data_IF_501289866643
#
_entry.id   IF_501289866643
#
_cell.length_a   1.000
_cell.length_b   1.000
_cell.length_c   1.000
_cell.angle_alpha   90.00
_cell.angle_beta   90.00
_cell.angle_gamma   90.00
#
_symmetry.space_group_name_H-M   'P 1'
#
loop_
_entity.id
_entity.type
_entity.pdbx_description
1 polymer ?
#
# COMPACT_ATOMS: atom_id res chain seq x y z
N UNK A 1 61.07 5.49 -5.18
CA UNK A 1 60.14 5.88 -5.72
C UNK A 1 59.07 4.56 -5.24
N UNK A 2 58.62 4.00 -3.77
CA UNK A 2 58.03 2.88 -3.60
C UNK A 2 56.60 2.29 -4.00
N UNK A 3 56.06 1.77 -5.12
CA UNK A 3 54.58 1.40 -5.55
C UNK A 3 54.18 0.97 -5.17
N UNK A 4 53.49 2.41 -4.29
CA UNK A 4 52.32 1.08 -2.81
C UNK A 4 51.42 0.13 -3.77
N UNK A 5 51.58 -0.80 -3.65
CA UNK A 5 51.12 -2.02 -3.91
C UNK A 5 49.58 -1.77 -3.35
N UNK A 6 48.45 -1.50 -4.40
CA UNK A 6 46.98 -1.06 -4.26
C UNK A 6 46.71 -2.76 -4.48
N UNK A 7 46.38 -3.22 -3.08
CA UNK A 7 45.72 -4.27 -2.58
C UNK A 7 44.29 -4.45 -3.29
N UNK A 8 44.21 -4.81 -4.44
CA UNK A 8 43.18 -5.02 -5.80
C UNK A 8 42.26 -6.05 -4.47
N UNK A 9 41.25 -5.45 -4.41
CA UNK A 9 40.14 -6.60 -3.49
C UNK A 9 39.61 -7.87 -4.87
N UNK A 10 40.90 -8.94 -4.32
CA UNK A 10 40.72 -10.10 -5.55
C UNK A 10 39.64 -11.12 -4.94
N UNK A 11 38.20 -11.16 -5.73
CA UNK A 11 37.08 -11.86 -4.84
C UNK A 11 37.68 -13.66 -5.32
N UNK A 12 36.47 -14.61 -4.60
CA UNK A 12 36.81 -15.62 -4.22
C UNK A 12 34.80 -15.94 -4.96
N UNK A 13 34.54 -16.63 -5.01
CA UNK A 13 33.10 -17.16 -5.65
C UNK A 13 32.37 -16.68 -4.29
N UNK A 14 32.51 -16.99 -3.23
CA UNK A 14 31.55 -16.97 -2.26
C UNK A 14 31.51 -15.47 -1.88
N UNK A 15 32.52 -14.82 -2.28
CA UNK A 15 32.39 -13.44 -2.00
C UNK A 15 31.60 -12.44 -3.06
N UNK A 16 31.80 -13.27 -4.18
CA UNK A 16 30.16 -12.88 -5.35
C UNK A 16 28.90 -13.37 -4.99
N UNK A 17 28.81 -14.62 -4.25
CA UNK A 17 27.54 -15.01 -3.79
C UNK A 17 26.80 -14.12 -2.94
N UNK A 18 27.51 -13.48 -1.87
CA UNK A 18 27.56 -13.22 -0.70
C UNK A 18 27.26 -11.71 -1.25
N UNK A 19 27.33 -10.90 -1.86
CA UNK A 19 27.19 -9.76 -2.59
C UNK A 19 25.85 -9.30 -3.32
N UNK A 20 25.71 -11.04 -4.27
CA UNK A 20 24.00 -11.16 -5.21
C UNK A 20 23.41 -11.28 -3.96
N UNK A 21 23.11 -11.83 -2.76
CA UNK A 21 22.77 -11.39 -2.08
C UNK A 21 22.18 -10.58 -0.86
N UNK A 22 23.62 -9.37 -0.81
CA UNK A 22 23.30 -8.35 -0.03
C UNK A 22 22.25 -7.38 -1.31
N UNK A 23 22.93 -7.45 -2.55
CA UNK A 23 22.29 -6.70 -3.09
C UNK A 23 20.50 -7.34 -3.68
N UNK A 24 20.31 -8.13 -3.08
CA UNK A 24 19.14 -8.94 -3.34
C UNK A 24 18.28 -8.10 -2.15
N UNK A 25 18.56 -8.32 -0.51
CA UNK A 25 17.65 -7.99 0.41
C UNK A 25 18.00 -6.56 0.38
N UNK A 26 19.11 -5.56 0.03
CA UNK A 26 19.18 -4.14 -0.09
C UNK A 26 18.05 -3.89 -1.06
N UNK A 27 17.94 -4.46 -2.16
CA UNK A 27 16.48 -3.76 -3.40
C UNK A 27 15.20 -4.40 -2.59
N UNK A 28 14.94 -4.96 -2.10
CA UNK A 28 13.97 -5.56 -1.43
C UNK A 28 13.54 -4.21 -0.41
N UNK A 29 14.78 -3.82 0.60
CA UNK A 29 14.87 -3.22 1.70
C UNK A 29 14.20 -1.73 0.88
N UNK A 30 14.54 -1.34 0.04
CA UNK A 30 14.89 -0.08 -0.98
C UNK A 30 13.31 -0.11 -1.53
N UNK A 31 12.98 -0.81 -2.10
CA UNK A 31 11.35 -0.80 -2.27
C UNK A 31 10.42 -1.15 -1.44
N UNK A 32 10.52 -1.61 -0.44
CA UNK A 32 9.69 -2.13 0.39
C UNK A 32 9.85 -0.49 1.61
N UNK A 33 10.89 -0.12 1.37
CA UNK A 33 11.18 1.55 2.05
C UNK A 33 10.85 2.58 1.74
N UNK A 34 10.62 2.78 0.35
CA UNK A 34 10.20 3.66 -0.67
C UNK A 34 8.38 3.80 -1.12
N UNK A 35 7.93 2.53 -0.24
CA UNK A 35 6.78 2.45 -0.92
C UNK A 35 5.70 2.84 0.72
N UNK A 36 7.00 2.45 1.67
CA UNK A 36 6.21 2.74 3.03
C UNK A 36 6.29 4.29 3.20
N UNK A 37 7.66 4.89 3.43
CA UNK A 37 7.62 6.46 2.76
C UNK A 37 7.11 7.06 2.10
N UNK A 38 6.20 6.71 1.25
CA UNK A 38 5.35 7.35 0.23
C UNK A 38 3.95 7.26 0.84
N UNK A 39 3.44 5.98 1.16
CA UNK A 39 2.15 5.61 1.69
C UNK A 39 1.95 6.90 2.57
N UNK A 40 3.03 6.86 3.89
CA UNK A 40 3.22 7.82 5.32
C UNK A 40 3.16 9.23 4.65
N UNK A 41 3.85 9.80 3.34
CA UNK A 41 3.61 10.67 3.60
C UNK A 41 2.78 11.31 2.77
N UNK A 42 2.18 10.82 1.94
CA UNK A 42 0.49 10.80 1.33
C UNK A 42 -0.34 10.83 2.69
N UNK A 43 -0.60 10.15 3.54
CA UNK A 43 -1.34 10.18 4.94
C UNK A 43 -0.62 10.54 5.84
N UNK A 44 -0.01 11.78 5.64
CA UNK A 44 0.29 13.11 6.48
C UNK A 44 1.01 12.29 7.75
N UNK A 45 1.73 11.53 7.85
CA UNK A 45 2.25 10.57 8.98
C UNK A 45 3.63 12.04 9.79
N UNK A 46 4.49 12.09 8.36
CA UNK A 46 5.66 13.17 9.05
C UNK A 46 5.12 14.12 9.44
N UNK A 47 3.51 14.44 9.09
CA UNK A 47 3.40 16.10 9.88
C UNK A 47 2.15 16.25 10.05
N UNK A 48 2.16 14.92 11.49
CA UNK A 48 1.32 15.03 12.63
C UNK A 48 0.08 13.92 12.92
N UNK A 49 0.16 13.50 11.95
CA UNK A 49 -1.48 12.65 11.70
C UNK A 49 -0.71 11.10 12.28
N UNK A 50 -1.51 11.02 13.40
CA UNK A 50 -1.14 9.73 14.15
C UNK A 50 -1.61 8.20 14.25
N UNK A 51 -3.37 8.60 13.71
CA UNK A 51 -4.24 7.70 13.47
C UNK A 51 -4.83 7.67 12.08
N UNK A 52 -4.80 6.61 11.43
CA UNK A 52 -5.38 5.99 10.12
C UNK A 52 -6.73 6.74 10.11
N UNK A 53 -7.61 6.69 11.02
CA UNK A 53 -9.19 7.53 10.84
C UNK A 53 -8.75 8.78 10.49
N UNK A 54 -7.55 9.75 10.88
CA UNK A 54 -7.61 11.15 10.46
C UNK A 54 -6.95 11.45 9.04
N UNK A 55 -6.84 10.37 8.17
CA UNK A 55 -6.46 10.17 7.24
C UNK A 55 -7.25 10.62 5.76
N UNK A 56 -7.15 11.46 4.82
CA UNK A 56 -7.86 11.68 3.78
C UNK A 56 -8.02 10.08 2.96
N UNK A 57 -7.16 9.32 2.67
CA UNK A 57 -7.64 7.78 2.31
C UNK A 57 -8.67 7.85 3.25
N UNK A 58 -8.60 7.15 5.12
CA UNK A 58 -9.59 6.55 5.76
C UNK A 58 -11.19 7.97 5.47
N UNK A 59 -11.17 8.78 5.32
CA UNK A 59 -12.56 9.67 4.52
C UNK A 59 -12.66 9.13 3.25
N UNK A 60 -11.66 9.40 2.35
CA UNK A 60 -12.41 8.88 1.01
C UNK A 60 -13.25 7.56 1.24
N UNK A 61 -12.39 6.58 1.30
CA UNK A 61 -12.95 4.68 1.84
C UNK A 61 -13.99 5.11 2.36
N UNK A 62 -14.56 5.86 3.60
CA UNK A 62 -15.42 5.91 4.41
C UNK A 62 -16.56 6.41 3.69
N UNK A 63 -16.43 7.66 3.28
CA UNK A 63 -17.44 7.98 1.77
C UNK A 63 -17.88 7.45 0.54
N UNK A 64 -17.03 6.31 0.19
CA UNK A 64 -17.03 5.62 -1.28
C UNK A 64 -18.22 4.58 -0.46
N UNK A 65 -17.51 3.56 0.91
CA UNK A 65 -18.00 2.99 0.89
C UNK A 65 -19.77 2.77 1.67
N UNK A 66 -19.53 4.23 2.33
CA UNK A 66 -21.08 4.19 2.49
C UNK A 66 -22.20 4.72 1.20
N UNK A 67 -21.79 5.35 0.60
CA UNK A 67 -22.56 5.58 -0.92
C UNK A 67 -22.86 3.80 -1.81
N UNK A 68 -21.49 3.49 -1.68
CA UNK A 68 -21.73 1.42 -1.89
C UNK A 68 -22.45 0.60 -1.18
N UNK A 69 -22.91 1.37 -0.07
CA UNK A 69 -24.36 0.90 0.96
C UNK A 69 -25.09 1.51 0.30
N UNK A 70 -25.71 2.54 0.04
CA UNK A 70 -26.66 2.77 -0.46
C UNK A 70 -27.33 2.19 -1.56
N UNK A 71 -26.70 2.13 -2.63
CA UNK A 71 -26.76 1.06 -3.83
C UNK A 71 -27.36 -0.38 -3.49
N UNK A 72 -27.08 -0.70 -2.42
CA UNK A 72 -26.97 -2.40 -1.91
C UNK A 72 -28.17 -2.15 -0.57
N UNK A 73 -28.37 -1.07 0.16
CA UNK A 73 -29.58 -1.10 1.11
C UNK A 73 -30.92 -0.59 0.40
N UNK A 74 -30.79 -0.08 -0.82
CA UNK A 74 -32.18 0.32 -1.73
C UNK A 74 -32.56 -0.26 -2.68
N UNK A 75 -31.42 -1.42 -2.83
CA UNK A 75 -31.68 -2.24 -4.21
C UNK A 75 -31.66 -1.23 -5.48
N UNK A 76 -31.12 -0.72 -5.40
CA UNK A 76 -31.04 0.35 -6.74
C UNK A 76 -29.96 0.19 -8.05
N UNK A 77 -29.02 -0.73 -7.72
CA UNK A 77 -28.30 -1.19 -8.80
C UNK A 77 -28.18 -3.13 -8.06
N UNK A 78 -29.25 -3.98 -9.14
CA UNK A 78 -29.12 -5.44 -8.44
C UNK A 78 -27.51 -5.67 -9.51
N UNK A 79 -26.49 -4.92 -10.32
CA UNK A 79 -25.51 -5.73 -11.01
C UNK A 79 -24.59 -4.95 -9.88
N UNK A 80 -24.75 -3.81 -9.21
CA UNK A 80 -23.52 -3.58 -8.41
C UNK A 80 -23.63 -4.40 -7.21
N UNK A 81 -23.79 -5.32 -7.31
CA UNK A 81 -23.34 -6.56 -6.26
C UNK A 81 -22.06 -6.55 -6.24
N UNK A 82 -21.64 -5.56 -5.51
CA UNK A 82 -20.10 -5.08 -4.84
C UNK A 82 -19.62 -6.39 -3.73
N UNK A 83 -19.31 -7.86 -3.75
CA UNK A 83 -19.60 -8.62 -3.05
C UNK A 83 -21.10 -9.21 -2.67
N UNK A 84 -21.55 -9.79 -3.44
CA UNK A 84 -22.78 -10.42 -2.27
C UNK A 84 -22.64 -11.10 -0.95
N UNK A 85 -21.37 -11.09 -0.45
CA UNK A 85 -20.37 -11.25 0.60
C UNK A 85 -20.12 -10.44 1.42
N UNK A 86 -20.30 -9.15 1.33
CA UNK A 86 -20.07 -7.94 2.33
C UNK A 86 -21.16 -7.43 2.49
N UNK A 87 -21.60 -8.09 3.99
CA UNK A 87 -22.72 -7.82 4.45
C UNK A 87 -21.82 -6.42 5.67
N UNK A 88 -23.07 -5.66 5.53
CA UNK A 88 -22.75 -4.16 6.21
C UNK A 88 -23.38 -4.64 7.70
N UNK A 89 -23.62 -5.77 8.13
CA UNK A 89 -23.83 -6.29 9.86
C UNK A 89 -22.87 -5.49 10.48
N UNK A 90 -23.11 -5.69 11.49
CA UNK A 90 -21.36 -4.85 12.92
C UNK A 90 -20.71 -6.09 12.99
N UNK A 91 -20.49 -7.32 12.41
CA UNK A 91 -19.46 -8.70 12.78
C UNK A 91 -19.05 -8.32 11.33
N UNK A 92 -19.47 -7.81 10.15
CA UNK A 92 -18.67 -8.07 9.17
C UNK A 92 -18.04 -6.47 8.47
N UNK A 93 -18.82 -5.08 9.34
CA UNK A 93 -18.27 -3.90 9.37
C UNK A 93 -17.77 -3.38 10.10
N UNK A 94 -16.91 -2.11 10.37
CA UNK A 94 -16.91 -1.23 10.91
C UNK A 94 -17.25 -0.39 10.57
N UNK A 95 -17.93 0.16 9.19
CA UNK A 95 -18.90 1.57 9.19
C UNK A 95 -19.93 1.34 9.56
N UNK A 96 -20.69 2.28 10.32
CA UNK A 96 -22.02 2.71 10.69
C UNK A 96 -22.46 3.71 9.35
N UNK A 97 -23.35 3.36 9.23
CA UNK A 97 -24.03 3.95 7.96
C UNK A 97 -25.48 4.63 7.61
N UNK A 98 -26.34 5.56 8.07
CA UNK A 98 -27.54 6.33 8.09
C UNK A 98 -27.98 6.54 6.90
N UNK A 99 -28.64 6.35 6.02
CA UNK A 99 -29.44 6.89 4.64
C UNK A 99 -30.66 7.73 4.96
N UNK A 100 -30.61 8.98 4.78
CA UNK A 100 -32.08 9.55 5.21
C UNK A 100 -32.67 10.22 3.47
N UNK A 101 -33.90 10.46 3.52
CA UNK A 101 -34.16 11.03 1.98
C UNK A 101 -33.94 12.53 2.30
N UNK A 102 -33.40 13.27 1.23
CA UNK A 102 -32.75 14.59 1.38
C UNK A 102 -34.47 15.64 1.53
N UNK A 103 -35.32 14.90 0.14
CA UNK A 103 -36.58 15.98 0.35
C UNK A 103 -37.47 15.63 2.02
N UNK A 104 -37.69 14.50 2.54
CA UNK A 104 -37.96 14.69 3.45
C UNK A 104 -37.39 14.71 5.07
N UNK A 105 -35.80 14.80 5.10
CA UNK A 105 -35.00 14.32 5.84
C UNK A 105 -35.45 13.26 7.02
N UNK A 106 -35.82 12.35 6.62
CA UNK A 106 -36.76 11.18 7.42
C UNK A 106 -35.31 9.88 7.37
N UNK A 107 -35.30 9.38 7.79
CA UNK A 107 -34.51 8.23 8.04
C UNK A 107 -34.97 7.03 7.47
N UNK A 108 -34.45 6.76 6.38
CA UNK A 108 -35.41 5.65 5.16
C UNK A 108 -34.56 3.89 5.97
N UNK A 109 -32.56 4.09 6.55
CA UNK A 109 -31.89 2.64 6.31
C UNK A 109 -31.14 3.58 7.09
N UNK A 110 -30.98 2.46 8.09
CA UNK A 110 -29.65 2.49 9.19
C UNK A 110 -28.80 0.61 9.38
N UNK A 111 -27.59 0.70 9.50
CA UNK A 111 -26.97 -0.75 9.10
C UNK A 111 -27.34 -1.26 10.86
N UNK A 112 -26.07 -0.82 11.98
CA UNK A 112 -26.06 -0.88 13.36
C UNK A 112 -26.05 0.87 13.96
N UNK A 113 -25.89 0.26 15.16
CA UNK A 113 -25.40 1.62 16.30
C UNK A 113 -23.77 1.31 16.33
N UNK A 114 -22.98 2.54 16.84
CA UNK A 114 -21.76 2.47 17.03
C UNK A 114 -21.44 3.44 18.24
N UNK A 115 -21.26 3.00 19.60
CA UNK A 115 -21.17 3.61 21.02
C UNK A 115 -20.19 4.76 20.94
N UNK A 116 -18.45 4.82 20.39
CA UNK A 116 -17.70 5.48 20.22
C UNK A 116 -17.62 5.40 18.74
N UNK A 117 -16.82 6.38 18.24
CA UNK A 117 -15.87 6.70 16.47
C UNK A 117 -14.84 6.91 16.15
N UNK A 118 -14.36 7.23 15.79
CA UNK A 118 -13.16 8.03 15.45
C UNK A 118 -12.86 8.62 13.80
N UNK A 119 -14.45 8.14 12.95
CA UNK A 119 -14.07 8.94 12.13
C UNK A 119 -15.94 9.53 12.09
N UNK A 120 -15.92 10.51 11.87
CA UNK A 120 -17.63 10.91 11.53
C UNK A 120 -17.52 11.37 10.22
N UNK A 121 -18.18 11.25 9.21
CA UNK A 121 -19.02 12.84 7.83
C UNK A 121 -20.00 12.31 7.20
N UNK A 122 -20.02 12.97 6.16
CA UNK A 122 -21.72 13.19 5.77
C UNK A 122 -20.95 13.05 4.53
N UNK A 123 -21.70 11.97 3.81
CA UNK A 123 -21.44 12.17 1.97
C UNK A 123 -23.15 12.10 1.56
N UNK A 124 -22.94 12.47 0.38
CA UNK A 124 -24.54 12.60 -0.25
C UNK A 124 -24.46 11.75 -1.76
N UNK A 125 -25.52 11.04 -1.89
CA UNK A 125 -25.74 9.99 -3.31
C UNK A 125 -26.46 11.17 -3.89
N UNK A 126 -26.13 11.26 -5.12
CA UNK A 126 -26.59 12.22 -6.31
C UNK A 126 -27.03 10.71 -7.47
N UNK A 127 -28.49 10.38 -7.62
CA UNK A 127 -28.60 8.76 -8.37
C UNK A 127 -29.86 8.88 -8.68
N UNK A 128 -30.70 8.54 -9.58
CA UNK A 128 -31.78 7.45 -9.83
C UNK A 128 -31.46 6.21 -9.69
N UNK A 129 -32.48 5.11 -9.78
CA UNK A 129 -32.15 3.63 -9.49
C UNK A 129 -31.57 2.60 -10.41
N UNK A 130 -30.47 3.31 -10.99
CA UNK A 130 -29.75 2.80 -12.14
C UNK A 130 -28.16 2.67 -12.02
N UNK A 131 -27.80 4.41 -11.65
CA UNK A 131 -26.55 4.81 -12.33
C UNK A 131 -25.55 5.15 -11.17
N UNK A 132 -26.01 5.37 -10.04
CA UNK A 132 -25.35 6.01 -8.76
C UNK A 132 -23.62 6.34 -8.73
N UNK A 133 -23.59 7.52 -8.90
CA UNK A 133 -22.32 8.11 -9.03
C UNK A 133 -21.40 8.54 -7.57
N UNK A 134 -20.09 8.53 -7.54
CA UNK A 134 -19.74 9.27 -6.45
C UNK A 134 -19.20 10.88 -6.86
N UNK A 135 -19.46 11.02 -5.84
CA UNK A 135 -19.16 13.01 -6.12
C UNK A 135 -18.56 13.54 -6.75
N UNK A 136 -17.27 12.83 -7.42
CA UNK A 136 -16.30 13.61 -8.22
C UNK A 136 -16.46 13.39 -9.77
N UNK A 137 -17.73 12.96 -10.04
CA UNK A 137 -17.92 12.66 -11.28
C UNK A 137 -19.26 13.02 -11.69
N UNK A 138 -20.20 13.75 -11.10
CA UNK A 138 -21.74 14.35 -10.96
C UNK A 138 -21.60 15.92 -11.61
N UNK A 139 -21.53 16.16 -12.63
CA UNK A 139 -22.25 17.83 -12.68
C UNK A 139 -22.70 18.51 -11.62
N UNK A 140 -22.20 19.62 -11.30
CA UNK A 140 -22.54 20.16 -10.06
C UNK A 140 -24.02 20.83 -10.00
N UNK A 141 -24.51 20.66 -10.49
CA UNK A 141 -26.30 21.02 -11.02
C UNK A 141 -27.02 20.01 -10.54
N UNK A 142 -27.34 19.03 -9.83
CA UNK A 142 -28.16 17.67 -9.62
C UNK A 142 -28.57 18.18 -7.87
N UNK A 143 -29.58 18.34 -7.36
CA UNK A 143 -29.78 17.53 -6.37
C UNK A 143 -29.43 16.69 -5.77
N UNK A 144 -29.25 16.42 -4.02
CA UNK A 144 -29.00 14.80 -3.50
C UNK A 144 -29.89 14.22 -3.36
N UNK A 145 -30.24 12.91 -3.64
CA UNK A 145 -31.35 12.12 -3.61
C UNK A 145 -31.16 11.59 -1.90
N UNK A 146 -30.09 11.61 -1.97
CA UNK A 146 -29.92 10.97 -0.21
C UNK A 146 -28.77 11.56 0.37
N UNK A 147 -29.00 11.76 1.72
CA UNK A 147 -28.16 12.23 2.74
C UNK A 147 -27.41 11.20 3.40
N UNK A 148 -25.97 10.62 3.26
CA UNK A 148 -25.72 9.77 4.27
C UNK A 148 -24.54 10.08 5.49
N UNK A 149 -25.16 9.76 6.60
CA UNK A 149 -23.93 10.07 7.32
C UNK A 149 -23.49 8.87 7.91
N UNK A 150 -22.23 8.69 7.95
CA UNK A 150 -21.31 7.54 8.09
C UNK A 150 -20.48 7.82 9.23
N UNK A 151 -20.59 6.56 10.21
CA UNK A 151 -19.02 6.31 11.56
C UNK A 151 -18.40 5.37 11.28
N UNK A 152 -17.19 5.74 11.52
CA UNK A 152 -16.17 5.00 11.58
C UNK A 152 -15.99 4.25 13.16
N UNK A 153 -16.50 2.94 13.75
CA UNK A 153 -16.25 2.59 15.04
C UNK A 153 -14.65 2.86 15.31
N UNK A 154 -14.22 3.04 16.75
CA UNK A 154 -13.37 3.21 17.31
C UNK A 154 -12.85 1.72 17.53
N UNK A 155 -13.05 0.42 18.15
CA UNK A 155 -13.42 -0.50 18.01
C UNK A 155 -13.51 -1.37 16.73
N UNK A 156 -12.38 -1.44 15.84
CA UNK A 156 -12.92 -2.54 14.59
C UNK A 156 -12.29 -4.12 15.14
N UNK A 157 -13.72 -4.39 14.81
CA UNK A 157 -14.03 -5.69 15.05
C UNK A 157 -14.37 -6.49 14.35
N UNK A 158 -14.97 -6.18 13.12
CA UNK A 158 -14.68 -6.92 12.08
C UNK A 158 -13.62 -6.81 10.69
N UNK A 159 -13.17 -8.33 10.85
CA UNK A 159 -11.78 -7.88 9.52
C UNK A 159 -12.40 -7.06 8.04
N UNK A 160 -12.45 -6.12 7.96
CA UNK A 160 -12.74 -5.01 6.79
C UNK A 160 -11.80 -4.56 6.32
N UNK A 161 -12.31 -4.11 5.55
CA UNK A 161 -10.73 -2.59 4.20
C UNK A 161 -10.34 -1.82 5.79
N UNK A 162 -11.37 -1.48 6.83
CA UNK A 162 -11.16 -0.19 7.62
C UNK A 162 -10.05 -1.03 8.91
N UNK A 163 -9.81 -1.96 9.06
CA UNK A 163 -9.19 -2.79 10.22
C UNK A 163 -7.99 -2.90 9.31
N UNK A 164 -7.68 -3.86 8.06
CA UNK A 164 -6.52 -4.01 7.47
C UNK A 164 -5.85 -2.29 7.27
N UNK A 165 -6.25 -1.90 7.08
CA UNK A 165 -5.71 -0.78 6.88
C UNK A 165 -5.18 0.49 8.12
N UNK A 166 -6.07 0.29 8.89
CA UNK A 166 -5.71 0.46 10.30
C UNK A 166 -4.61 0.20 11.00
N UNK A 167 -4.85 -1.20 10.67
CA UNK A 167 -3.52 -2.46 11.29
C UNK A 167 -2.21 -1.30 10.51
N UNK A 168 -2.06 -2.03 9.18
CA UNK A 168 -1.27 -1.53 8.60
C UNK A 168 -0.92 -0.49 8.74
N UNK A 169 -1.20 0.69 8.82
CA UNK A 169 -0.95 2.14 8.90
C UNK A 169 -0.01 2.39 10.34
N UNK A 170 -1.06 1.86 11.66
CA UNK A 170 -0.26 1.96 12.50
C UNK A 170 0.58 1.13 13.04
N UNK A 171 1.31 -0.33 11.71
CA UNK A 171 2.49 -0.61 12.09
C UNK A 171 3.70 0.23 11.37
N UNK A 172 3.21 0.25 10.29
CA UNK A 172 4.12 1.67 9.44
C UNK A 172 4.70 2.49 10.22
N UNK A 173 3.84 3.17 11.00
CA UNK A 173 3.81 4.65 11.26
C UNK A 173 4.75 4.63 12.66
N UNK A 174 4.42 3.35 13.73
CA UNK A 174 5.77 2.70 14.44
C UNK A 174 6.99 3.16 13.91
N UNK A 175 7.06 2.35 12.82
CA UNK A 175 8.48 2.64 12.40
C UNK A 175 8.85 3.63 11.44
N UNK A 176 8.17 4.35 11.08
CA UNK A 176 8.29 5.62 10.00
C UNK A 176 9.46 6.41 10.78
N UNK A 177 10.18 6.57 11.28
CA UNK A 177 11.47 7.03 11.20
C UNK A 177 12.97 6.05 11.01
N UNK A 178 12.36 4.93 11.11
CA UNK A 178 13.54 4.38 11.52
C UNK A 178 13.84 3.50 10.19
N UNK A 179 12.94 3.80 8.94
CA UNK A 179 12.72 3.14 7.73
C UNK A 179 13.77 4.17 6.62
N UNK A 180 13.88 5.31 7.50
CA UNK A 180 15.12 6.36 6.45
C UNK A 180 16.50 6.24 6.30
N UNK A 181 16.98 5.89 7.62
CA UNK A 181 18.36 5.05 7.96
C UNK A 181 18.42 3.77 6.99
N UNK A 182 17.82 2.42 7.41
CA UNK A 182 17.77 1.28 5.98
C UNK A 182 17.27 1.53 4.96
N UNK A 183 16.56 2.62 4.69
CA UNK A 183 16.33 2.97 3.15
C UNK A 183 18.50 3.69 2.64
N UNK A 184 18.78 4.87 3.26
CA UNK A 184 20.12 5.16 3.12
C UNK A 184 21.02 3.87 3.11
N UNK A 185 21.47 2.84 4.04
CA UNK A 185 21.90 2.28 3.86
C UNK A 185 21.96 0.81 2.91
N UNK A 186 20.43 0.96 2.64
CA UNK A 186 19.95 0.08 1.46
C UNK A 186 20.96 0.47 -0.03
N UNK A 187 20.64 1.87 -0.12
CA UNK A 187 20.95 2.26 -1.16
C UNK A 187 23.08 2.39 -1.31
N UNK A 188 23.16 2.32 -0.32
CA UNK A 188 24.76 2.15 -0.15
C UNK A 188 25.28 1.04 -0.16
N UNK A 189 24.47 0.11 0.10
CA UNK A 189 24.96 -1.55 0.19
C UNK A 189 24.14 -2.21 -1.76
N UNK A 190 23.86 -0.94 -2.27
CA UNK A 190 22.90 -1.64 -3.43
C UNK A 190 24.49 -1.16 -4.51
N UNK A 191 24.85 -0.06 -4.41
CA UNK A 191 25.93 0.61 -5.20
C UNK A 191 27.02 0.01 -4.76
N UNK A 192 27.80 -0.17 -3.50
CA UNK A 192 28.91 -1.01 -3.67
C UNK A 192 28.86 -2.36 -3.85
N UNK A 193 27.47 -3.07 -3.80
CA UNK A 193 27.11 -4.48 -4.22
C UNK A 193 27.81 -4.31 -6.09
N UNK A 194 26.98 -3.98 -6.64
CA UNK A 194 27.05 -3.09 -7.86
C UNK A 194 28.08 -2.64 -8.47
N UNK A 195 29.28 -2.31 -7.94
CA UNK A 195 30.79 -1.68 -7.83
C UNK A 195 31.21 -3.18 -7.72
N UNK A 196 31.36 -3.72 -6.49
CA UNK A 196 31.52 -4.80 -6.57
C UNK A 196 31.37 -6.15 -7.74
N UNK A 197 30.77 -6.47 -7.88
CA UNK A 197 29.64 -7.35 -9.28
C UNK A 197 30.37 -6.78 -10.28
N UNK A 198 30.25 -5.22 -10.72
CA UNK A 198 30.75 -5.08 -11.97
C UNK A 198 32.57 -4.83 -12.25
N UNK A 199 33.18 -4.86 -11.04
CA UNK A 199 34.60 -4.37 -10.93
C UNK A 199 35.67 -5.58 -10.54
N UNK A 200 34.81 -6.15 -9.45
CA UNK A 200 35.69 -6.73 -8.21
C UNK A 200 35.68 -8.48 -9.13
N UNK A 201 34.36 -8.76 -8.91
CA UNK A 201 33.83 -9.58 -9.51
C UNK A 201 35.16 -10.84 -10.64
N UNK A 202 35.05 -10.07 -11.66
CA UNK A 202 35.86 -10.84 -12.38
C UNK A 202 36.92 -11.31 -12.35
N UNK A 203 38.04 -10.91 -11.22
CA UNK A 203 39.15 -11.32 -11.08
C UNK A 203 39.40 -12.44 -9.85
N UNK A 204 40.19 -13.55 -10.58
CA UNK A 204 40.75 -14.55 -9.64
C UNK A 204 42.23 -14.60 -9.62
N UNK A 205 43.15 -15.29 -8.50
CA UNK A 205 44.54 -15.41 -7.72
C UNK A 205 45.27 -15.83 -8.82
N UNK A 206 45.13 -16.44 -9.50
CA UNK A 206 46.24 -17.01 -10.11
C UNK A 206 45.77 -17.46 -12.18
N UNK A 207 44.88 -16.42 -12.89
CA UNK A 207 44.46 -16.13 -14.11
C UNK A 207 44.67 -15.03 -14.42
N UNK A 208 45.65 -14.11 -15.08
CA UNK A 208 45.50 -12.94 -15.38
C UNK A 208 44.50 -12.79 -16.40
N UNK A 209 43.58 -11.67 -16.14
CA UNK A 209 42.19 -11.47 -17.03
C UNK A 209 40.96 -11.91 -16.07
N UNK A 210 39.93 -11.59 -16.86
CA UNK A 210 38.20 -11.50 -16.56
C UNK A 210 37.86 -13.19 -16.51
N UNK A 211 38.13 -14.08 -15.06
CA UNK A 211 37.14 -15.20 -14.80
C UNK A 211 35.77 -14.99 -14.81
N UNK A 212 34.99 -15.38 -15.79
CA UNK A 212 33.42 -15.69 -15.97
C UNK A 212 33.32 -16.88 -15.01
N UNK A 213 32.52 -16.25 -13.87
CA UNK A 213 31.66 -17.68 -12.78
C UNK A 213 30.99 -17.86 -13.78
N UNK A 214 29.82 -18.91 -13.84
CA UNK A 214 28.74 -19.54 -14.31
C UNK A 214 27.61 -18.41 -13.87
N UNK A 215 27.48 -17.70 -12.74
CA UNK A 215 26.87 -16.38 -12.70
C UNK A 215 26.74 -15.40 -13.63
N UNK A 216 27.54 -14.80 -14.20
CA UNK A 216 28.31 -13.85 -15.20
C UNK A 216 27.76 -14.82 -16.78
N UNK A 217 27.32 -15.79 -16.74
CA UNK A 217 26.59 -16.48 -17.67
C UNK A 217 25.16 -16.25 -18.06
N UNK A 218 24.54 -16.24 -16.43
CA UNK A 218 22.87 -15.77 -16.83
C UNK A 218 22.83 -13.89 -17.27
N UNK A 219 22.09 -14.02 -18.56
CA UNK A 219 21.87 -12.48 -18.59
C UNK A 219 21.71 -11.54 -18.03
N UNK A 220 21.69 -10.42 -17.96
CA UNK A 220 21.57 -9.42 -17.22
C UNK A 220 19.77 -9.62 -17.42
N UNK A 221 19.62 -9.65 -17.97
CA UNK A 221 18.53 -9.68 -18.88
C UNK A 221 17.22 -10.63 -17.59
N UNK A 222 17.56 -11.79 -17.66
CA UNK A 222 17.04 -12.71 -17.16
C UNK A 222 16.90 -12.79 -15.59
N UNK A 223 17.70 -12.12 -15.20
CA UNK A 223 18.03 -11.99 -13.71
C UNK A 223 16.77 -10.18 -13.18
N UNK A 224 16.70 -9.20 -14.10
CA UNK A 224 16.25 -8.22 -14.12
C UNK A 224 14.81 -9.06 -13.96
N UNK A 225 14.56 -9.82 -14.84
CA UNK A 225 12.71 -10.18 -15.66
C UNK A 225 12.36 -11.36 -14.07
N UNK A 226 12.70 -12.05 -13.31
CA UNK A 226 12.39 -12.82 -12.23
C UNK A 226 12.60 -11.51 -11.53
N UNK A 227 13.64 -10.90 -10.90
CA UNK A 227 12.80 -9.49 -10.20
C UNK A 227 11.86 -8.72 -10.27
N UNK A 228 11.51 -8.47 -11.99
CA UNK A 228 10.38 -7.90 -12.08
C UNK A 228 9.33 -8.91 -11.72
N UNK A 229 8.91 -10.24 -12.37
CA UNK A 229 8.02 -10.78 -11.96
C UNK A 229 7.76 -11.39 -10.32
N UNK A 230 8.69 -11.34 -9.69
CA UNK A 230 8.33 -11.30 -7.84
C UNK A 230 7.61 -10.09 -7.69
N UNK A 231 8.70 -9.03 -8.16
CA UNK A 231 7.84 -7.78 -7.56
C UNK A 231 6.58 -7.79 -8.22
N UNK A 232 6.15 -7.66 -9.30
CA UNK A 232 4.61 -7.76 -9.72
C UNK A 232 3.57 -8.19 -8.92
N UNK A 233 4.16 -9.76 -8.62
CA UNK A 233 3.62 -10.45 -7.85
C UNK A 233 3.61 -10.09 -6.60
N UNK A 234 4.35 -9.74 -5.89
CA UNK A 234 4.41 -9.04 -4.72
C UNK A 234 3.32 -7.89 -4.27
N UNK A 235 3.62 -6.83 -5.35
CA UNK A 235 2.60 -5.94 -5.44
C UNK A 235 1.67 -6.01 -5.70
N UNK A 236 1.16 -6.72 -6.82
CA UNK A 236 -0.04 -7.42 -6.94
C UNK A 236 -0.76 -8.35 -5.87
N UNK A 237 -0.42 -9.44 -4.85
CA UNK A 237 -0.69 -9.77 -3.76
C UNK A 237 -0.96 -8.67 -2.35
N UNK A 238 -0.10 -7.54 -2.42
CA UNK A 238 -0.40 -6.61 -1.35
C UNK A 238 -1.34 -5.40 -1.83
N UNK A 239 -1.92 -5.20 -3.26
CA UNK A 239 -2.64 -4.28 -3.80
C UNK A 239 -4.18 -5.35 -3.52
N UNK A 240 -4.36 -6.40 -3.97
CA UNK A 240 -5.57 -7.03 -3.46
C UNK A 240 -6.19 -7.93 -2.24
N UNK A 241 -5.05 -8.26 -1.32
CA UNK A 241 -5.23 -8.66 0.27
C UNK A 241 -4.77 -7.46 1.11
N UNK A 242 -4.16 -6.09 1.26
CA UNK A 242 -3.78 -5.41 2.19
C UNK A 242 -4.53 -4.13 2.04
#
# INVERSE_FOLDING_TARGET
MKERNKKRLRSSYLCKVIAFILFALAATADIVGMNAISYLSTAGAYDGISKYSDTADARARAAVTANNYVLYALDINTNFVGDQYKSFDRENSNLSVEIYEVATNQLIHKNFDVEESTLHGTAYFYGNNSDGYFQDYIEKNNEPTYRIEYSLAKDLNARDDFYYCDTVYNLQYRFRYIIFPIEFFSIIILIGSVIFLFYGAGHVNDKPGITLSWVDKIPLDIFAFIVLMVWTYASFYTYNNG
#
